data_IF_297378167161
#
_entry.id   IF_297378167161
#
_cell.length_a   1.000
_cell.length_b   1.000
_cell.length_c   1.000
_cell.angle_alpha   90.00
_cell.angle_beta   90.00
_cell.angle_gamma   90.00
#
_symmetry.space_group_name_H-M   'P 1'
#
loop_
_entity.id
_entity.type
_entity.pdbx_description
1 polymer ?
2 non-polymer ?
3 non-polymer ?
4 non-polymer ?
5 water ?
#
# COMPACT_ATOMS: atom_id res chain seq x y z
N UNK A 21 -0.12 8.30 22.89
CA UNK A 21 0.55 8.52 24.23
C UNK A 21 2.06 8.79 24.03
N UNK A 22 2.45 9.08 22.79
CA UNK A 22 3.73 9.69 22.37
C UNK A 22 3.50 11.19 22.50
N UNK A 23 4.51 12.02 22.66
CA UNK A 23 4.22 13.46 22.88
C UNK A 23 4.38 14.23 21.58
N UNK A 24 5.31 13.82 20.72
CA UNK A 24 5.62 14.61 19.51
C UNK A 24 6.03 13.67 18.36
N UNK A 25 5.38 13.82 17.22
CA UNK A 25 5.58 12.92 16.05
C UNK A 25 6.03 13.75 14.85
N UNK A 26 7.13 13.30 14.24
CA UNK A 26 7.63 13.81 12.93
C UNK A 26 6.87 13.10 11.82
N UNK A 27 6.15 13.87 10.99
CA UNK A 27 5.43 13.34 9.80
C UNK A 27 6.42 13.34 8.62
N UNK A 28 7.09 12.20 8.39
CA UNK A 28 8.17 12.03 7.41
C UNK A 28 7.52 11.68 6.06
N UNK A 29 6.68 12.58 5.57
CA UNK A 29 5.92 12.33 4.31
C UNK A 29 5.24 13.63 3.90
N UNK A 30 4.35 13.55 2.91
CA UNK A 30 3.78 14.76 2.25
C UNK A 30 2.35 14.45 1.79
N UNK A 31 1.71 15.41 1.14
CA UNK A 31 0.43 15.22 0.45
C UNK A 31 -0.67 14.72 1.34
N UNK A 32 -1.51 13.83 0.79
CA UNK A 32 -2.74 13.43 1.51
C UNK A 32 -2.34 12.64 2.78
N UNK A 33 -1.37 11.74 2.73
CA UNK A 33 -1.09 10.83 3.88
C UNK A 33 -0.53 11.65 5.05
N UNK A 34 0.24 12.72 4.78
CA UNK A 34 0.76 13.61 5.83
C UNK A 34 -0.41 14.28 6.55
N UNK A 35 -1.44 14.71 5.82
CA UNK A 35 -2.69 15.30 6.39
C UNK A 35 -3.45 14.25 7.23
N UNK A 36 -3.59 13.04 6.71
CA UNK A 36 -4.26 11.90 7.39
C UNK A 36 -3.56 11.64 8.73
N UNK A 37 -2.24 11.67 8.74
CA UNK A 37 -1.41 11.44 9.94
C UNK A 37 -1.57 12.60 10.89
N UNK A 38 -1.55 13.84 10.36
CA UNK A 38 -1.75 15.02 11.24
C UNK A 38 -3.10 14.94 11.95
N UNK A 39 -4.18 14.61 11.23
CA UNK A 39 -5.56 14.56 11.78
C UNK A 39 -5.58 13.53 12.95
N UNK A 40 -4.94 12.37 12.80
CA UNK A 40 -4.87 11.29 13.84
C UNK A 40 -4.11 11.84 15.07
N UNK A 41 -3.02 12.56 14.81
CA UNK A 41 -2.15 13.13 15.87
C UNK A 41 -2.96 14.13 16.68
N UNK A 42 -3.62 15.07 16.00
CA UNK A 42 -4.44 16.12 16.65
C UNK A 42 -5.56 15.47 17.48
N UNK A 43 -6.23 14.46 16.96
CA UNK A 43 -7.33 13.79 17.70
C UNK A 43 -6.79 13.24 19.02
N UNK A 44 -5.54 12.75 19.04
CA UNK A 44 -4.90 12.12 20.23
C UNK A 44 -4.13 13.13 21.07
N UNK A 45 -4.10 14.40 20.69
CA UNK A 45 -3.35 15.42 21.47
C UNK A 45 -1.85 15.26 21.32
N UNK A 46 -1.39 14.65 20.23
CA UNK A 46 0.04 14.44 19.91
C UNK A 46 0.51 15.63 19.08
N UNK A 47 1.65 16.21 19.47
CA UNK A 47 2.25 17.38 18.77
C UNK A 47 2.80 16.91 17.43
N UNK A 48 2.73 17.79 16.42
CA UNK A 48 3.13 17.50 15.03
C UNK A 48 4.35 18.34 14.63
N UNK A 49 5.31 17.67 14.01
CA UNK A 49 6.46 18.27 13.28
C UNK A 49 6.31 17.89 11.80
N UNK A 50 6.07 18.89 10.96
CA UNK A 50 6.00 18.71 9.49
C UNK A 50 7.39 18.95 8.90
N UNK A 51 8.05 17.90 8.44
CA UNK A 51 9.28 18.04 7.62
C UNK A 51 8.88 18.12 6.14
N UNK A 52 9.43 19.10 5.42
CA UNK A 52 8.89 19.51 4.09
C UNK A 52 10.05 19.93 3.18
N UNK A 53 9.93 19.66 1.89
CA UNK A 53 10.82 20.26 0.84
C UNK A 53 10.50 21.75 0.67
N UNK A 54 11.40 22.48 0.00
CA UNK A 54 11.18 23.89 -0.39
C UNK A 54 9.89 24.00 -1.20
N UNK A 55 9.53 22.98 -1.99
CA UNK A 55 8.36 23.07 -2.89
C UNK A 55 7.04 22.82 -2.15
N UNK A 56 7.05 22.30 -0.92
CA UNK A 56 5.82 21.86 -0.20
C UNK A 56 5.51 22.80 0.99
N UNK A 57 5.96 24.07 0.95
CA UNK A 57 5.76 25.03 2.06
C UNK A 57 4.27 25.32 2.22
N UNK A 58 3.51 25.26 1.13
CA UNK A 58 2.06 25.59 1.11
C UNK A 58 1.22 24.30 1.19
N UNK A 59 1.81 23.15 1.54
CA UNK A 59 0.98 21.95 1.80
C UNK A 59 0.05 22.22 2.99
N UNK A 60 -1.18 21.75 2.91
CA UNK A 60 -2.24 21.96 3.96
C UNK A 60 -1.71 21.47 5.33
N UNK A 61 -1.16 20.28 5.40
CA UNK A 61 -0.67 19.71 6.70
C UNK A 61 0.50 20.54 7.26
N UNK A 62 1.34 21.14 6.40
CA UNK A 62 2.45 22.03 6.85
C UNK A 62 1.83 23.24 7.54
N UNK A 63 0.81 23.82 6.92
CA UNK A 63 0.12 25.04 7.44
C UNK A 63 -0.57 24.77 8.78
N UNK A 64 -0.99 23.52 9.04
CA UNK A 64 -1.73 23.07 10.26
C UNK A 64 -0.78 22.59 11.36
N UNK A 65 0.47 22.19 11.04
CA UNK A 65 1.36 21.49 12.01
C UNK A 65 1.82 22.43 13.15
N UNK A 66 2.12 21.84 14.30
CA UNK A 66 2.60 22.62 15.47
C UNK A 66 3.98 23.21 15.15
N UNK A 67 4.82 22.49 14.42
CA UNK A 67 6.22 22.90 14.10
C UNK A 67 6.49 22.47 12.66
N UNK A 68 7.38 23.16 11.96
CA UNK A 68 7.77 22.87 10.57
C UNK A 68 9.29 23.01 10.41
N UNK A 69 9.90 22.08 9.67
CA UNK A 69 11.37 22.10 9.39
C UNK A 69 11.54 21.81 7.89
N UNK A 70 12.16 22.72 7.16
CA UNK A 70 12.55 22.46 5.75
C UNK A 70 13.71 21.46 5.76
N UNK A 71 13.58 20.30 5.11
CA UNK A 71 14.64 19.24 5.11
C UNK A 71 15.39 19.17 3.78
N UNK A 72 15.12 20.08 2.85
CA UNK A 72 15.95 20.26 1.65
C UNK A 72 15.15 20.76 0.46
N UNK A 73 15.81 20.86 -0.72
CA UNK A 73 15.13 21.33 -1.93
C UNK A 73 14.13 20.30 -2.48
N UNK A 74 13.51 20.61 -3.61
CA UNK A 74 12.27 19.95 -4.09
C UNK A 74 12.49 18.47 -4.42
N UNK A 75 13.60 18.09 -5.11
CA UNK A 75 13.77 16.69 -5.48
C UNK A 75 13.72 15.77 -4.26
N UNK A 76 12.99 14.67 -4.43
CA UNK A 76 12.76 13.62 -3.39
C UNK A 76 14.08 13.17 -2.78
N UNK A 77 15.10 12.89 -3.60
CA UNK A 77 16.39 12.33 -3.15
C UNK A 77 17.02 13.28 -2.12
N UNK A 78 16.68 14.56 -2.19
CA UNK A 78 17.36 15.63 -1.40
C UNK A 78 16.53 16.05 -0.19
N UNK A 79 15.31 15.51 -0.06
CA UNK A 79 14.34 15.98 0.94
C UNK A 79 13.69 14.76 1.62
N UNK A 80 12.67 14.17 1.03
CA UNK A 80 11.86 13.09 1.67
C UNK A 80 12.69 11.81 1.83
N UNK A 81 13.78 11.63 1.08
CA UNK A 81 14.69 10.45 1.18
C UNK A 81 15.96 10.82 1.94
N UNK A 82 16.05 12.02 2.51
CA UNK A 82 17.24 12.57 3.21
C UNK A 82 17.25 12.07 4.66
N UNK A 83 17.85 10.91 4.91
CA UNK A 83 17.78 10.24 6.26
C UNK A 83 18.44 11.14 7.32
N UNK A 84 19.65 11.70 7.09
CA UNK A 84 20.26 12.54 8.11
C UNK A 84 19.36 13.72 8.47
N UNK A 85 18.74 14.39 7.49
CA UNK A 85 17.96 15.61 7.71
C UNK A 85 16.69 15.25 8.49
N UNK A 86 16.07 14.13 8.17
CA UNK A 86 14.81 13.76 8.86
C UNK A 86 15.15 13.45 10.33
N UNK A 87 16.19 12.65 10.60
CA UNK A 87 16.59 12.29 11.99
C UNK A 87 17.00 13.55 12.78
N UNK A 88 17.66 14.50 12.13
CA UNK A 88 18.11 15.78 12.75
C UNK A 88 16.88 16.59 13.12
N UNK A 89 15.83 16.53 12.31
CA UNK A 89 14.52 17.18 12.59
C UNK A 89 13.96 16.64 13.93
N UNK A 90 13.93 15.33 14.12
CA UNK A 90 13.40 14.70 15.34
C UNK A 90 14.29 15.11 16.53
N UNK A 91 15.59 15.25 16.27
CA UNK A 91 16.60 15.56 17.31
C UNK A 91 16.33 17.00 17.78
N UNK A 92 16.31 18.01 16.89
CA UNK A 92 16.20 19.44 17.29
C UNK A 92 14.81 19.73 17.85
N UNK A 93 13.78 18.96 17.53
CA UNK A 93 12.41 19.24 18.03
C UNK A 93 12.15 18.45 19.32
N UNK A 94 13.04 17.54 19.70
CA UNK A 94 12.81 16.64 20.84
C UNK A 94 11.60 15.76 20.57
N UNK A 95 11.39 15.34 19.35
CA UNK A 95 10.29 14.41 19.00
C UNK A 95 10.55 13.02 19.61
N UNK A 96 9.48 12.24 19.79
CA UNK A 96 9.52 10.86 20.33
C UNK A 96 9.44 9.82 19.25
N UNK A 97 8.78 10.11 18.11
CA UNK A 97 8.53 9.10 17.08
C UNK A 97 8.48 9.71 15.67
N UNK A 98 8.64 8.86 14.69
CA UNK A 98 8.61 9.24 13.26
C UNK A 98 7.61 8.35 12.54
N UNK A 99 6.61 8.93 11.88
CA UNK A 99 5.63 8.23 11.04
C UNK A 99 6.12 8.41 9.61
N UNK A 100 6.54 7.33 8.92
CA UNK A 100 7.00 7.42 7.53
C UNK A 100 5.93 7.39 6.42
N UNK A 101 4.66 7.21 6.80
CA UNK A 101 3.56 7.13 5.83
C UNK A 101 3.76 5.95 4.90
N UNK A 102 3.49 6.14 3.60
CA UNK A 102 3.71 5.11 2.54
C UNK A 102 4.64 5.73 1.48
N UNK A 103 5.26 4.88 0.67
CA UNK A 103 6.33 5.29 -0.25
C UNK A 103 7.51 5.83 0.51
N UNK A 104 8.36 6.64 -0.14
CA UNK A 104 9.54 7.30 0.47
C UNK A 104 10.31 6.27 1.30
N UNK A 105 10.50 6.49 2.58
CA UNK A 105 11.38 5.65 3.45
C UNK A 105 10.57 4.62 4.27
N UNK A 106 9.26 4.46 4.03
CA UNK A 106 8.37 3.64 4.89
C UNK A 106 8.82 2.17 4.93
N UNK A 107 9.45 1.66 3.86
CA UNK A 107 9.92 0.25 3.82
C UNK A 107 11.45 0.14 3.67
N UNK A 108 12.14 1.21 4.05
CA UNK A 108 13.62 1.29 4.08
C UNK A 108 14.08 0.84 5.49
N UNK A 109 14.60 -0.37 5.63
CA UNK A 109 15.01 -0.98 6.93
C UNK A 109 16.22 -0.22 7.50
N UNK A 110 17.07 0.32 6.62
CA UNK A 110 18.26 1.11 6.99
C UNK A 110 17.78 2.37 7.71
N UNK A 111 16.76 3.04 7.18
CA UNK A 111 16.10 4.18 7.85
C UNK A 111 15.53 3.74 9.21
N UNK A 112 14.70 2.71 9.26
CA UNK A 112 14.10 2.20 10.51
C UNK A 112 15.20 1.92 11.55
N UNK A 113 16.30 1.26 11.15
CA UNK A 113 17.48 0.97 12.01
C UNK A 113 18.06 2.26 12.59
N UNK A 114 18.22 3.30 11.76
CA UNK A 114 18.90 4.56 12.16
C UNK A 114 18.01 5.30 13.15
N UNK A 115 16.69 5.26 12.93
CA UNK A 115 15.64 5.89 13.78
C UNK A 115 15.70 5.23 15.17
N UNK A 116 15.63 3.89 15.29
CA UNK A 116 15.63 3.27 16.65
C UNK A 116 17.04 3.45 17.27
N UNK A 117 18.14 3.29 16.52
CA UNK A 117 19.50 3.51 17.07
C UNK A 117 19.66 4.94 17.59
N UNK A 118 18.94 5.92 17.01
CA UNK A 118 19.05 7.37 17.34
C UNK A 118 18.10 7.75 18.50
N UNK A 119 17.36 6.78 19.04
CA UNK A 119 16.57 6.94 20.29
C UNK A 119 15.10 7.27 20.05
N UNK A 120 14.61 7.22 18.82
CA UNK A 120 13.22 7.55 18.45
C UNK A 120 12.49 6.26 18.12
N UNK A 121 11.18 6.29 18.25
CA UNK A 121 10.28 5.16 17.86
C UNK A 121 9.94 5.29 16.38
N UNK A 122 10.19 4.25 15.59
CA UNK A 122 9.77 4.17 14.19
C UNK A 122 8.34 3.64 14.17
N UNK A 123 7.38 4.38 13.60
CA UNK A 123 5.96 3.93 13.57
C UNK A 123 5.84 2.94 12.41
N UNK A 124 6.03 1.68 12.77
CA UNK A 124 6.17 0.55 11.84
C UNK A 124 6.84 -0.60 12.55
N UNK A 125 7.17 -1.69 11.83
CA UNK A 125 7.83 -2.84 12.43
C UNK A 125 9.29 -2.54 12.81
N UNK A 126 9.94 -3.40 13.60
CA UNK A 126 11.40 -3.41 13.83
C UNK A 126 12.14 -3.51 12.47
N UNK A 127 13.37 -2.99 12.42
CA UNK A 127 14.23 -2.96 11.22
C UNK A 127 14.44 -4.40 10.72
N UNK A 128 14.67 -5.33 11.63
CA UNK A 128 14.89 -6.78 11.31
C UNK A 128 13.71 -7.30 10.48
N UNK A 129 12.49 -7.00 10.91
CA UNK A 129 11.26 -7.59 10.31
C UNK A 129 10.94 -6.89 8.96
N UNK A 130 11.17 -5.59 8.84
CA UNK A 130 11.08 -4.89 7.52
C UNK A 130 11.97 -5.61 6.49
N UNK A 131 13.23 -5.89 6.83
CA UNK A 131 14.20 -6.55 5.94
C UNK A 131 13.74 -7.96 5.58
N UNK A 132 13.20 -8.69 6.55
CA UNK A 132 12.75 -10.09 6.36
C UNK A 132 11.57 -10.14 5.39
N UNK A 133 10.55 -9.29 5.58
CA UNK A 133 9.35 -9.31 4.71
C UNK A 133 9.64 -8.48 3.45
N UNK A 134 10.67 -7.62 3.48
CA UNK A 134 11.16 -6.87 2.31
C UNK A 134 11.80 -7.77 1.26
N UNK A 135 12.51 -8.82 1.70
CA UNK A 135 13.11 -9.84 0.81
C UNK A 135 12.05 -10.87 0.46
N UNK A 136 11.72 -11.04 -0.81
CA UNK A 136 10.53 -11.84 -1.22
C UNK A 136 10.72 -13.32 -0.88
N UNK A 137 11.93 -13.84 -1.06
CA UNK A 137 12.25 -15.26 -0.75
C UNK A 137 12.09 -15.50 0.75
N UNK A 138 12.71 -14.70 1.60
CA UNK A 138 12.66 -14.90 3.08
C UNK A 138 11.23 -14.69 3.56
N UNK A 139 10.49 -13.76 2.92
CA UNK A 139 9.07 -13.49 3.22
C UNK A 139 8.24 -14.74 2.99
N UNK A 140 8.37 -15.34 1.80
CA UNK A 140 7.61 -16.56 1.41
C UNK A 140 7.98 -17.69 2.37
N UNK A 141 9.26 -17.89 2.64
CA UNK A 141 9.76 -18.90 3.60
C UNK A 141 8.93 -18.80 4.88
N UNK A 142 8.81 -17.58 5.44
CA UNK A 142 8.21 -17.31 6.77
C UNK A 142 6.68 -17.55 6.74
N UNK A 143 6.02 -17.10 5.68
CA UNK A 143 4.57 -17.35 5.48
C UNK A 143 4.34 -18.86 5.35
N UNK A 144 5.16 -19.54 4.58
CA UNK A 144 5.05 -21.00 4.39
C UNK A 144 5.15 -21.70 5.75
N UNK A 145 6.16 -21.33 6.53
CA UNK A 145 6.40 -21.86 7.89
C UNK A 145 5.20 -21.59 8.81
N UNK A 146 4.47 -20.48 8.58
CA UNK A 146 3.30 -20.05 9.39
C UNK A 146 2.03 -20.78 8.92
N UNK A 147 2.05 -21.46 7.78
CA UNK A 147 0.84 -22.14 7.25
C UNK A 147 -0.03 -21.18 6.44
N UNK A 148 0.55 -20.08 5.96
CA UNK A 148 -0.11 -19.18 4.98
C UNK A 148 0.14 -19.74 3.59
N UNK A 149 -0.92 -20.00 2.80
CA UNK A 149 -0.77 -20.64 1.49
C UNK A 149 -0.02 -19.67 0.54
N UNK A 150 0.93 -20.24 -0.22
CA UNK A 150 1.84 -19.51 -1.13
C UNK A 150 1.67 -20.05 -2.56
N UNK A 151 2.08 -19.29 -3.57
CA UNK A 151 2.03 -19.83 -4.96
C UNK A 151 2.94 -21.07 -5.01
N UNK A 152 2.49 -22.23 -5.53
CA UNK A 152 3.42 -23.33 -5.83
C UNK A 152 4.67 -22.79 -6.55
N UNK A 153 5.85 -23.25 -6.18
CA UNK A 153 7.09 -22.69 -6.71
C UNK A 153 8.33 -23.43 -6.26
N UNK A 154 9.49 -22.84 -6.54
CA UNK A 154 10.84 -23.38 -6.22
C UNK A 154 10.97 -23.55 -4.72
N UNK A 155 10.20 -22.79 -3.93
CA UNK A 155 10.24 -22.87 -2.43
C UNK A 155 11.70 -22.68 -2.03
N UNK A 156 12.22 -21.49 -2.28
CA UNK A 156 13.65 -21.15 -2.16
C UNK A 156 14.15 -20.68 -3.51
N UNK A 157 15.39 -20.14 -3.56
CA UNK A 157 16.01 -19.73 -4.82
C UNK A 157 16.31 -20.90 -5.79
N UNK A 158 16.37 -20.60 -7.09
CA UNK A 158 16.69 -21.59 -8.16
C UNK A 158 18.21 -21.68 -8.34
N UNK A 159 18.68 -22.83 -8.86
CA UNK A 159 20.12 -23.11 -9.13
C UNK A 159 20.55 -22.40 -10.44
N UNK A 160 21.67 -22.85 -11.01
CA UNK A 160 22.05 -22.63 -12.43
C UNK A 160 22.04 -23.98 -13.16
N UNK A 161 22.03 -25.07 -12.40
CA UNK A 161 21.72 -26.45 -12.85
C UNK A 161 20.32 -26.45 -13.48
N UNK A 162 20.27 -26.44 -14.81
CA UNK A 162 19.03 -26.23 -15.61
C UNK A 162 18.19 -27.50 -15.49
N UNK A 163 18.84 -28.65 -15.28
CA UNK A 163 18.17 -29.98 -15.12
C UNK A 163 17.25 -29.92 -13.91
N UNK A 164 17.76 -29.44 -12.78
CA UNK A 164 16.98 -29.19 -11.54
C UNK A 164 15.84 -28.21 -11.84
N UNK A 165 16.13 -27.13 -12.54
CA UNK A 165 15.18 -26.02 -12.82
C UNK A 165 13.98 -26.56 -13.62
N UNK A 166 14.24 -27.29 -14.72
CA UNK A 166 13.23 -27.87 -15.65
C UNK A 166 12.31 -28.84 -14.91
N UNK A 167 12.87 -29.63 -13.99
CA UNK A 167 12.07 -30.57 -13.16
C UNK A 167 11.16 -29.76 -12.24
N UNK A 168 11.68 -28.71 -11.60
CA UNK A 168 10.86 -27.81 -10.75
C UNK A 168 9.70 -27.27 -11.60
N UNK A 169 10.03 -26.66 -12.75
CA UNK A 169 9.05 -26.03 -13.66
C UNK A 169 8.02 -27.06 -14.08
N UNK A 170 8.47 -28.27 -14.43
CA UNK A 170 7.61 -29.43 -14.82
C UNK A 170 6.62 -29.75 -13.70
N UNK A 171 7.12 -29.95 -12.47
CA UNK A 171 6.28 -30.20 -11.26
C UNK A 171 5.16 -29.14 -11.20
N UNK A 172 5.51 -27.85 -11.13
CA UNK A 172 4.60 -26.67 -11.04
C UNK A 172 3.65 -26.58 -12.26
N UNK A 173 4.18 -26.79 -13.47
CA UNK A 173 3.44 -26.67 -14.74
C UNK A 173 3.51 -25.26 -15.31
N UNK A 174 3.80 -25.17 -16.61
CA UNK A 174 3.91 -23.89 -17.35
C UNK A 174 2.53 -23.27 -17.49
N UNK A 175 2.42 -21.93 -17.59
CA UNK A 175 3.58 -21.05 -17.62
C UNK A 175 4.06 -20.90 -16.16
N UNK A 176 5.35 -20.64 -16.00
CA UNK A 176 5.97 -20.28 -14.69
C UNK A 176 6.46 -18.84 -14.81
N UNK A 177 6.87 -18.26 -13.69
CA UNK A 177 7.39 -16.88 -13.61
C UNK A 177 8.63 -16.88 -12.73
N UNK A 178 9.72 -16.34 -13.24
CA UNK A 178 11.00 -16.11 -12.52
C UNK A 178 10.92 -14.70 -11.95
N UNK A 179 11.20 -14.57 -10.64
CA UNK A 179 11.15 -13.29 -9.89
C UNK A 179 12.47 -13.06 -9.15
N UNK A 180 12.95 -11.82 -9.16
CA UNK A 180 14.05 -11.32 -8.30
C UNK A 180 13.56 -11.25 -6.84
N UNK A 181 14.33 -11.80 -5.89
CA UNK A 181 13.99 -11.70 -4.45
C UNK A 181 14.00 -10.22 -4.05
N UNK A 182 14.99 -9.46 -4.49
CA UNK A 182 15.09 -8.01 -4.24
C UNK A 182 14.29 -7.19 -5.26
N UNK A 183 13.28 -7.80 -5.90
CA UNK A 183 12.52 -7.19 -7.01
C UNK A 183 11.30 -6.41 -6.52
N UNK A 184 10.46 -5.96 -7.45
CA UNK A 184 9.17 -5.32 -7.13
C UNK A 184 8.74 -4.37 -8.22
N UNK A 185 7.44 -4.08 -8.28
CA UNK A 185 6.84 -3.10 -9.21
C UNK A 185 6.95 -3.52 -10.67
N UNK A 186 7.21 -4.81 -10.92
CA UNK A 186 7.22 -5.42 -12.27
C UNK A 186 8.58 -5.38 -12.95
N UNK A 187 9.66 -4.95 -12.25
CA UNK A 187 11.02 -4.80 -12.86
C UNK A 187 11.58 -6.21 -13.18
N UNK A 188 11.72 -7.02 -12.13
CA UNK A 188 12.49 -8.29 -12.13
C UNK A 188 11.55 -9.46 -12.10
N UNK A 189 10.82 -9.62 -13.21
CA UNK A 189 9.78 -10.63 -13.46
C UNK A 189 9.91 -11.12 -14.90
N UNK A 190 9.95 -12.42 -15.12
CA UNK A 190 9.95 -13.00 -16.49
C UNK A 190 8.98 -14.17 -16.48
N UNK A 191 7.94 -14.09 -17.30
CA UNK A 191 7.02 -15.22 -17.60
C UNK A 191 7.77 -16.17 -18.52
N UNK A 192 7.61 -17.47 -18.32
CA UNK A 192 8.21 -18.53 -19.18
C UNK A 192 7.08 -19.49 -19.55
N UNK A 193 6.86 -19.68 -20.85
CA UNK A 193 5.69 -20.44 -21.36
C UNK A 193 6.07 -21.87 -21.76
N UNK A 194 7.35 -22.14 -22.07
CA UNK A 194 7.83 -23.48 -22.47
C UNK A 194 9.27 -23.72 -21.99
N UNK A 195 9.62 -25.00 -21.86
CA UNK A 195 10.88 -25.49 -21.26
C UNK A 195 12.08 -25.02 -22.09
N UNK A 196 11.97 -25.01 -23.41
CA UNK A 196 13.13 -24.72 -24.31
C UNK A 196 13.65 -23.31 -24.02
N UNK A 197 12.89 -22.48 -23.29
CA UNK A 197 13.19 -21.06 -23.00
C UNK A 197 13.65 -20.83 -21.56
N UNK A 198 13.53 -21.83 -20.68
CA UNK A 198 13.65 -21.63 -19.21
C UNK A 198 15.05 -21.12 -18.86
N UNK A 199 16.05 -21.73 -19.50
CA UNK A 199 17.47 -21.66 -19.11
C UNK A 199 17.97 -20.21 -19.15
N UNK A 200 17.76 -19.50 -20.27
CA UNK A 200 18.28 -18.12 -20.45
C UNK A 200 17.47 -17.14 -19.60
N UNK A 201 16.15 -17.38 -19.45
CA UNK A 201 15.23 -16.54 -18.65
C UNK A 201 15.72 -16.48 -17.20
N UNK A 202 16.11 -17.61 -16.61
CA UNK A 202 16.71 -17.67 -15.24
C UNK A 202 18.00 -16.84 -15.26
N UNK A 203 18.93 -17.14 -16.17
CA UNK A 203 20.25 -16.48 -16.30
C UNK A 203 20.09 -14.97 -16.57
N UNK A 204 19.16 -14.56 -17.44
CA UNK A 204 18.93 -13.12 -17.78
C UNK A 204 18.37 -12.41 -16.55
N UNK A 205 17.26 -12.91 -15.97
CA UNK A 205 16.62 -12.36 -14.74
C UNK A 205 17.68 -12.19 -13.63
N UNK A 206 18.49 -13.22 -13.41
CA UNK A 206 19.64 -13.26 -12.47
C UNK A 206 20.61 -12.10 -12.75
N UNK A 207 20.98 -11.89 -14.02
CA UNK A 207 21.91 -10.83 -14.47
C UNK A 207 21.31 -9.43 -14.21
N UNK A 208 20.06 -9.16 -14.61
CA UNK A 208 19.37 -7.85 -14.41
C UNK A 208 19.14 -7.56 -12.93
N UNK A 209 18.89 -8.60 -12.13
CA UNK A 209 18.71 -8.56 -10.66
C UNK A 209 20.00 -8.08 -9.97
N UNK A 210 21.15 -8.72 -10.27
CA UNK A 210 22.50 -8.34 -9.75
C UNK A 210 22.87 -6.93 -10.23
N UNK A 211 22.58 -6.60 -11.49
CA UNK A 211 22.87 -5.26 -12.07
C UNK A 211 22.04 -4.20 -11.33
N UNK A 212 20.73 -4.41 -11.18
CA UNK A 212 19.77 -3.49 -10.54
C UNK A 212 19.98 -3.46 -9.01
N UNK A 213 19.63 -4.54 -8.29
CA UNK A 213 19.52 -4.59 -6.81
C UNK A 213 20.85 -4.96 -6.14
N UNK A 214 21.92 -5.22 -6.91
CA UNK A 214 23.17 -5.87 -6.43
C UNK A 214 22.77 -7.18 -5.71
N UNK A 215 21.75 -7.88 -6.22
CA UNK A 215 21.15 -9.11 -5.63
C UNK A 215 20.63 -10.06 -6.72
N UNK A 216 21.45 -11.05 -7.11
CA UNK A 216 21.18 -12.01 -8.23
C UNK A 216 20.24 -13.14 -7.78
N UNK A 217 19.66 -13.06 -6.57
CA UNK A 217 18.75 -14.12 -6.04
C UNK A 217 17.40 -14.04 -6.78
N UNK A 218 16.96 -15.19 -7.31
CA UNK A 218 15.67 -15.34 -8.05
C UNK A 218 14.99 -16.64 -7.63
N UNK A 219 13.67 -16.66 -7.73
CA UNK A 219 12.83 -17.84 -7.44
C UNK A 219 11.85 -18.02 -8.59
N UNK A 220 11.21 -19.19 -8.65
CA UNK A 220 10.11 -19.49 -9.59
C UNK A 220 8.81 -19.62 -8.80
N UNK A 221 7.73 -19.09 -9.37
CA UNK A 221 6.35 -19.43 -9.00
C UNK A 221 5.64 -19.92 -10.27
N UNK A 222 4.55 -20.66 -10.09
CA UNK A 222 3.50 -20.86 -11.13
C UNK A 222 3.01 -19.46 -11.52
N UNK A 223 2.82 -19.21 -12.81
CA UNK A 223 2.31 -17.89 -13.26
C UNK A 223 0.78 -18.02 -13.31
N UNK A 224 0.09 -17.26 -12.45
CA UNK A 224 -1.39 -17.20 -12.43
C UNK A 224 -1.84 -16.19 -13.48
N UNK A 225 -2.62 -16.68 -14.44
CA UNK A 225 -2.91 -16.01 -15.73
C UNK A 225 -4.05 -15.00 -15.51
N UNK A 226 -5.07 -15.35 -14.70
CA UNK A 226 -6.24 -14.46 -14.43
C UNK A 226 -6.58 -14.43 -12.93
N UNK A 227 -5.68 -13.85 -12.09
CA UNK A 227 -5.99 -13.71 -10.68
C UNK A 227 -6.66 -12.35 -10.40
N UNK A 228 -7.25 -12.26 -9.21
CA UNK A 228 -7.61 -11.01 -8.53
C UNK A 228 -6.53 -10.70 -7.49
N UNK A 229 -6.33 -9.41 -7.27
CA UNK A 229 -5.41 -8.88 -6.25
C UNK A 229 -6.25 -8.63 -5.01
N UNK A 230 -6.14 -9.52 -4.02
CA UNK A 230 -6.88 -9.46 -2.73
C UNK A 230 -5.85 -9.36 -1.61
N UNK A 231 -6.01 -8.39 -0.73
CA UNK A 231 -5.01 -8.13 0.33
C UNK A 231 -5.68 -8.05 1.69
N UNK A 232 -5.01 -8.62 2.68
CA UNK A 232 -5.56 -8.68 4.05
C UNK A 232 -4.79 -7.69 4.92
N UNK A 233 -5.54 -6.81 5.56
CA UNK A 233 -5.05 -5.80 6.56
C UNK A 233 -4.94 -6.50 7.93
N UNK A 234 -3.79 -6.32 8.59
CA UNK A 234 -3.55 -6.76 9.98
C UNK A 234 -3.09 -5.56 10.82
N UNK A 235 -3.22 -5.72 12.14
CA UNK A 235 -2.49 -5.00 13.19
C UNK A 235 -1.91 -6.05 14.12
N UNK A 236 -0.71 -5.82 14.63
CA UNK A 236 -0.11 -6.61 15.72
C UNK A 236 0.52 -5.64 16.72
N UNK A 237 0.38 -5.90 18.04
CA UNK A 237 0.83 -4.97 19.08
C UNK A 237 1.96 -5.61 19.91
N UNK A 238 2.52 -4.86 20.86
CA UNK A 238 3.66 -5.28 21.71
C UNK A 238 3.10 -6.08 22.89
N UNK A 239 1.81 -6.39 22.88
CA UNK A 239 1.12 -7.19 23.93
C UNK A 239 0.84 -8.59 23.40
N UNK A 240 1.36 -8.96 22.24
CA UNK A 240 1.21 -10.32 21.70
C UNK A 240 -0.13 -10.53 20.97
N UNK A 241 -0.91 -9.47 20.78
CA UNK A 241 -2.22 -9.53 20.06
C UNK A 241 -1.97 -9.30 18.55
N UNK A 242 -2.69 -10.03 17.68
CA UNK A 242 -2.71 -9.77 16.23
C UNK A 242 -4.13 -9.93 15.70
N UNK A 243 -4.63 -8.98 14.90
CA UNK A 243 -6.02 -9.05 14.34
C UNK A 243 -5.97 -8.91 12.81
N UNK A 244 -6.94 -9.53 12.13
CA UNK A 244 -7.21 -9.33 10.69
C UNK A 244 -8.46 -8.45 10.52
N UNK A 245 -8.45 -7.57 9.52
CA UNK A 245 -9.54 -6.59 9.27
C UNK A 245 -10.06 -6.77 7.84
N UNK A 246 -10.70 -7.92 7.63
CA UNK A 246 -11.19 -8.42 6.33
C UNK A 246 -10.13 -8.24 5.24
N UNK A 247 -10.54 -7.73 4.08
CA UNK A 247 -9.67 -7.73 2.88
C UNK A 247 -10.12 -6.62 1.92
N UNK A 248 -9.27 -6.32 0.95
CA UNK A 248 -9.55 -5.34 -0.13
C UNK A 248 -9.28 -6.06 -1.43
N UNK A 249 -10.11 -5.76 -2.42
CA UNK A 249 -9.90 -6.14 -3.84
C UNK A 249 -9.32 -4.93 -4.54
N UNK A 250 -8.06 -5.03 -4.99
CA UNK A 250 -7.32 -3.92 -5.66
C UNK A 250 -7.02 -4.28 -7.11
N UNK A 251 -7.88 -5.11 -7.73
CA UNK A 251 -7.65 -5.67 -9.09
C UNK A 251 -7.74 -4.54 -10.16
N UNK A 252 -8.50 -3.49 -9.90
CA UNK A 252 -8.76 -2.43 -10.92
C UNK A 252 -7.50 -1.56 -10.99
N UNK A 253 -6.57 -1.94 -11.86
CA UNK A 253 -5.23 -1.31 -11.94
C UNK A 253 -4.73 -1.28 -13.39
N UNK A 254 -3.76 -0.43 -13.64
CA UNK A 254 -3.11 -0.23 -14.97
C UNK A 254 -1.60 -0.20 -14.76
N UNK A 255 -0.88 -1.14 -15.36
CA UNK A 255 0.60 -1.16 -15.40
C UNK A 255 1.14 -0.80 -14.02
N UNK A 256 0.73 -1.59 -13.02
CA UNK A 256 1.20 -1.55 -11.61
C UNK A 256 0.72 -0.31 -10.85
N UNK A 257 -0.23 0.48 -11.37
CA UNK A 257 -0.81 1.64 -10.64
C UNK A 257 -2.28 1.31 -10.30
N UNK A 258 -2.60 1.10 -9.03
CA UNK A 258 -4.00 0.92 -8.54
C UNK A 258 -4.83 2.17 -8.89
N UNK A 259 -6.07 1.97 -9.33
CA UNK A 259 -6.97 3.08 -9.78
C UNK A 259 -8.21 3.14 -8.86
N UNK A 260 -8.82 1.98 -8.58
CA UNK A 260 -10.03 1.84 -7.73
C UNK A 260 -9.76 0.65 -6.83
N UNK A 261 -10.04 0.82 -5.54
CA UNK A 261 -10.01 -0.28 -4.55
C UNK A 261 -11.41 -0.41 -3.94
N UNK A 262 -11.71 -1.59 -3.40
CA UNK A 262 -12.99 -1.83 -2.68
C UNK A 262 -12.76 -2.81 -1.53
N UNK A 263 -13.67 -2.77 -0.55
CA UNK A 263 -13.75 -3.70 0.61
C UNK A 263 -15.22 -3.93 0.94
N UNK A 264 -15.64 -5.17 1.32
CA UNK A 264 -14.81 -6.37 1.21
C UNK A 264 -14.62 -6.79 -0.26
N UNK A 265 -13.82 -7.83 -0.49
CA UNK A 265 -13.64 -8.48 -1.80
C UNK A 265 -14.91 -9.23 -2.17
N UNK A 266 -15.53 -8.93 -3.33
CA UNK A 266 -16.70 -9.67 -3.78
C UNK A 266 -16.40 -11.16 -3.85
N UNK A 267 -17.38 -11.97 -3.42
CA UNK A 267 -17.31 -13.43 -3.48
C UNK A 267 -16.65 -14.00 -2.25
N UNK A 268 -16.08 -13.17 -1.37
CA UNK A 268 -15.41 -13.75 -0.15
C UNK A 268 -16.43 -13.90 0.97
N UNK A 269 -16.63 -15.13 1.44
CA UNK A 269 -17.58 -15.45 2.55
C UNK A 269 -16.91 -15.19 3.90
N UNK A 270 -17.71 -15.00 4.96
CA UNK A 270 -17.17 -14.86 6.33
C UNK A 270 -16.36 -16.11 6.70
N UNK A 271 -16.77 -17.28 6.23
CA UNK A 271 -16.07 -18.56 6.56
C UNK A 271 -14.64 -18.51 5.99
N UNK A 272 -14.49 -18.18 4.71
CA UNK A 272 -13.17 -18.07 4.02
C UNK A 272 -12.33 -16.95 4.66
N UNK A 273 -12.90 -15.77 4.92
CA UNK A 273 -12.19 -14.63 5.57
C UNK A 273 -11.57 -15.06 6.91
N UNK A 274 -12.35 -15.74 7.75
CA UNK A 274 -11.88 -16.17 9.11
C UNK A 274 -10.68 -17.13 8.94
N UNK A 275 -10.77 -18.09 8.01
CA UNK A 275 -9.66 -19.04 7.75
C UNK A 275 -8.40 -18.28 7.33
N UNK A 276 -8.45 -17.51 6.24
CA UNK A 276 -7.23 -16.90 5.66
C UNK A 276 -6.75 -15.77 6.61
N UNK A 277 -7.68 -15.05 7.23
CA UNK A 277 -7.36 -13.95 8.16
C UNK A 277 -6.61 -14.43 9.39
N UNK A 278 -7.10 -15.51 10.01
CA UNK A 278 -6.49 -16.08 11.23
C UNK A 278 -5.09 -16.59 10.91
N UNK A 279 -4.86 -17.13 9.71
CA UNK A 279 -3.52 -17.63 9.35
C UNK A 279 -2.57 -16.43 9.27
N UNK A 280 -3.04 -15.32 8.71
CA UNK A 280 -2.28 -14.04 8.64
C UNK A 280 -1.97 -13.54 10.05
N UNK A 281 -2.97 -13.45 10.93
CA UNK A 281 -2.81 -12.97 12.32
C UNK A 281 -1.80 -13.91 13.01
N UNK A 282 -1.95 -15.21 12.79
CA UNK A 282 -1.04 -16.18 13.44
C UNK A 282 0.41 -15.90 12.96
N UNK A 283 0.60 -15.66 11.66
CA UNK A 283 1.94 -15.41 11.07
C UNK A 283 2.54 -14.14 11.69
N UNK A 284 1.73 -13.13 12.01
CA UNK A 284 2.18 -11.86 12.66
C UNK A 284 2.89 -12.21 13.99
N UNK A 285 2.26 -13.04 14.81
CA UNK A 285 2.81 -13.46 16.13
C UNK A 285 4.09 -14.25 15.89
N UNK A 286 4.05 -15.27 15.02
CA UNK A 286 5.24 -16.10 14.71
C UNK A 286 6.42 -15.20 14.38
N UNK A 287 6.26 -14.22 13.50
CA UNK A 287 7.43 -13.40 13.04
C UNK A 287 7.69 -12.19 13.96
N UNK A 288 6.93 -12.00 15.04
CA UNK A 288 7.10 -10.84 15.94
C UNK A 288 6.77 -9.56 15.20
N UNK A 289 5.76 -9.59 14.33
CA UNK A 289 5.33 -8.39 13.58
C UNK A 289 4.83 -7.34 14.57
N UNK A 290 4.94 -6.05 14.21
CA UNK A 290 4.52 -4.90 15.05
C UNK A 290 3.99 -3.82 14.11
N UNK A 291 2.78 -3.35 14.36
CA UNK A 291 2.12 -2.21 13.69
C UNK A 291 1.11 -2.68 12.65
N UNK A 292 0.76 -1.79 11.72
CA UNK A 292 -0.11 -2.10 10.56
C UNK A 292 0.69 -2.85 9.50
N UNK A 293 0.02 -3.72 8.79
CA UNK A 293 0.62 -4.43 7.66
C UNK A 293 -0.44 -4.97 6.72
N UNK A 294 0.01 -5.42 5.56
CA UNK A 294 -0.87 -5.95 4.52
C UNK A 294 -0.27 -7.23 3.93
N UNK A 295 -1.01 -8.34 4.02
CA UNK A 295 -0.68 -9.57 3.26
C UNK A 295 -1.34 -9.46 1.89
N UNK A 296 -0.53 -9.29 0.84
CA UNK A 296 -0.94 -9.34 -0.59
C UNK A 296 -1.08 -10.79 -1.06
N UNK A 297 -2.26 -11.15 -1.58
CA UNK A 297 -2.55 -12.46 -2.20
C UNK A 297 -2.93 -12.27 -3.66
N UNK A 298 -2.61 -13.25 -4.48
CA UNK A 298 -3.33 -13.50 -5.74
C UNK A 298 -4.43 -14.52 -5.43
N UNK A 299 -5.63 -14.21 -5.88
CA UNK A 299 -6.86 -15.00 -5.69
C UNK A 299 -7.33 -15.50 -7.05
N UNK A 300 -7.33 -16.80 -7.24
CA UNK A 300 -7.77 -17.39 -8.53
C UNK A 300 -8.30 -18.79 -8.30
N UNK A 301 -9.46 -19.05 -8.89
CA UNK A 301 -10.16 -20.37 -8.84
C UNK A 301 -10.50 -20.67 -7.38
N UNK A 302 -11.05 -19.68 -6.70
CA UNK A 302 -11.45 -19.76 -5.29
C UNK A 302 -10.32 -20.13 -4.34
N UNK A 303 -9.04 -19.86 -4.66
CA UNK A 303 -7.89 -20.15 -3.78
C UNK A 303 -7.03 -18.89 -3.59
N UNK A 304 -6.40 -18.75 -2.41
CA UNK A 304 -5.53 -17.63 -2.02
C UNK A 304 -4.07 -18.06 -2.17
N UNK A 305 -3.21 -17.20 -2.70
CA UNK A 305 -1.76 -17.46 -2.83
C UNK A 305 -1.02 -16.18 -2.43
N UNK A 306 -0.32 -16.26 -1.30
CA UNK A 306 0.51 -15.17 -0.74
C UNK A 306 1.57 -14.87 -1.79
N UNK A 307 1.79 -13.59 -2.08
CA UNK A 307 2.91 -13.20 -2.96
C UNK A 307 3.89 -12.30 -2.22
N UNK A 308 3.42 -11.41 -1.34
CA UNK A 308 4.30 -10.42 -0.67
C UNK A 308 3.59 -9.61 0.40
N UNK A 309 4.35 -8.99 1.31
CA UNK A 309 3.78 -8.23 2.45
C UNK A 309 4.27 -6.78 2.39
N UNK A 310 3.36 -5.87 2.69
CA UNK A 310 3.64 -4.43 2.83
C UNK A 310 3.73 -4.18 4.33
N UNK A 311 4.77 -3.48 4.78
CA UNK A 311 5.00 -3.33 6.24
C UNK A 311 4.70 -1.90 6.63
N UNK A 312 3.65 -1.34 6.06
CA UNK A 312 3.36 0.11 6.09
C UNK A 312 1.84 0.30 6.08
N UNK A 313 1.38 1.47 6.47
CA UNK A 313 -0.01 1.89 6.13
C UNK A 313 -0.09 2.04 4.61
N UNK A 314 -1.24 1.70 4.00
CA UNK A 314 -1.37 1.79 2.51
C UNK A 314 -2.34 2.88 2.10
N UNK A 315 -2.16 3.42 0.89
CA UNK A 315 -3.06 4.40 0.22
C UNK A 315 -4.51 4.01 0.54
N UNK A 316 -4.90 2.77 0.25
CA UNK A 316 -6.32 2.35 0.20
C UNK A 316 -6.81 1.93 1.60
N UNK A 317 -6.09 2.26 2.66
CA UNK A 317 -6.55 1.93 4.04
C UNK A 317 -7.97 2.46 4.34
N UNK A 318 -8.46 3.61 3.81
CA UNK A 318 -9.79 4.07 4.16
C UNK A 318 -10.95 3.09 3.88
N UNK A 319 -10.87 2.26 2.84
CA UNK A 319 -12.01 1.34 2.53
C UNK A 319 -12.16 0.34 3.69
N UNK A 320 -11.07 -0.06 4.31
CA UNK A 320 -11.11 -1.02 5.45
C UNK A 320 -11.74 -0.31 6.65
N UNK A 321 -11.38 0.97 6.84
CA UNK A 321 -11.92 1.80 7.93
C UNK A 321 -13.43 1.88 7.79
N UNK A 322 -13.93 2.06 6.56
CA UNK A 322 -15.38 2.33 6.31
C UNK A 322 -16.24 1.07 6.52
N UNK A 323 -15.66 -0.14 6.43
CA UNK A 323 -16.46 -1.40 6.58
C UNK A 323 -16.22 -2.04 7.96
N UNK A 324 -15.23 -1.57 8.72
CA UNK A 324 -14.95 -2.16 10.06
C UNK A 324 -15.08 -1.16 11.21
N UNK A 325 -15.15 0.16 10.98
CA UNK A 325 -15.19 1.13 12.09
C UNK A 325 -13.83 1.32 12.77
N UNK A 326 -12.75 0.79 12.21
CA UNK A 326 -11.41 0.89 12.84
C UNK A 326 -10.69 2.12 12.28
N UNK A 327 -9.98 2.85 13.14
CA UNK A 327 -9.11 3.99 12.75
C UNK A 327 -7.71 3.43 12.67
N UNK A 328 -7.25 3.09 11.46
CA UNK A 328 -5.98 2.36 11.30
C UNK A 328 -4.78 3.24 11.71
N UNK A 329 -4.78 4.53 11.40
CA UNK A 329 -3.59 5.39 11.70
C UNK A 329 -3.53 5.62 13.22
N UNK A 330 -4.70 5.72 13.84
CA UNK A 330 -4.76 5.88 15.30
C UNK A 330 -4.22 4.61 15.98
N UNK A 331 -4.53 3.41 15.46
CA UNK A 331 -4.01 2.13 15.97
C UNK A 331 -2.49 2.11 15.78
N UNK A 332 -1.99 2.62 14.65
CA UNK A 332 -0.52 2.72 14.44
C UNK A 332 0.11 3.47 15.61
N UNK A 333 -0.49 4.59 15.98
CA UNK A 333 0.05 5.54 16.98
C UNK A 333 0.01 4.89 18.38
N UNK A 334 -1.12 4.25 18.70
CA UNK A 334 -1.29 3.51 19.97
C UNK A 334 -0.21 2.44 20.07
N UNK A 335 -0.10 1.60 19.04
CA UNK A 335 0.84 0.45 19.02
C UNK A 335 2.27 0.97 19.22
N UNK A 336 2.63 2.06 18.53
CA UNK A 336 3.98 2.66 18.65
C UNK A 336 4.22 3.16 20.09
N UNK A 337 3.21 3.69 20.79
CA UNK A 337 3.33 4.21 22.18
C UNK A 337 3.39 3.03 23.15
N UNK A 338 3.25 1.80 22.63
CA UNK A 338 3.32 0.56 23.43
C UNK A 338 1.96 0.12 23.99
N UNK A 339 0.86 0.69 23.53
CA UNK A 339 -0.52 0.30 23.96
C UNK A 339 -1.00 -0.94 23.20
N UNK A 340 -1.96 -1.70 23.77
CA UNK A 340 -2.60 -2.76 22.99
C UNK A 340 -3.54 -2.15 21.92
N UNK A 341 -3.84 -2.95 20.91
CA UNK A 341 -4.90 -2.64 19.92
C UNK A 341 -6.18 -2.40 20.73
N UNK A 342 -6.98 -1.38 20.38
CA UNK A 342 -8.14 -0.88 21.17
C UNK A 342 -9.34 -1.83 21.16
N UNK A 343 -9.30 -2.95 20.44
CA UNK A 343 -10.45 -3.89 20.31
C UNK A 343 -9.89 -5.30 20.12
N UNK A 344 -10.76 -6.29 20.12
CA UNK A 344 -10.44 -7.72 19.93
C UNK A 344 -11.11 -8.24 18.65
N UNK A 345 -10.63 -9.36 18.10
CA UNK A 345 -11.07 -9.93 16.78
C UNK A 345 -12.61 -10.03 16.75
N UNK A 346 -13.22 -10.59 17.82
CA UNK A 346 -14.69 -10.84 17.95
C UNK A 346 -15.45 -9.51 17.95
N UNK A 347 -14.78 -8.38 18.24
CA UNK A 347 -15.40 -7.02 18.20
C UNK A 347 -15.55 -6.55 16.74
N UNK A 348 -14.78 -7.11 15.80
CA UNK A 348 -14.79 -6.70 14.35
C UNK A 348 -15.89 -7.45 13.60
N UNK A 349 -16.83 -6.71 13.03
CA UNK A 349 -17.88 -7.23 12.12
C UNK A 349 -17.80 -6.44 10.81
N UNK A 350 -17.74 -7.12 9.67
CA UNK A 350 -17.80 -6.44 8.35
C UNK A 350 -19.23 -5.94 8.17
N UNK A 351 -19.39 -4.65 7.89
CA UNK A 351 -20.71 -4.05 7.65
C UNK A 351 -20.63 -3.22 6.38
N UNK A 352 -21.46 -3.57 5.40
CA UNK A 352 -21.60 -2.86 4.13
C UNK A 352 -20.36 -2.98 3.26
N UNK A 353 -20.16 -2.00 2.40
CA UNK A 353 -19.21 -2.05 1.26
C UNK A 353 -18.64 -0.66 1.12
N UNK A 354 -17.36 -0.54 0.72
CA UNK A 354 -16.70 0.77 0.50
C UNK A 354 -15.92 0.74 -0.81
N UNK A 355 -15.83 1.89 -1.46
CA UNK A 355 -15.12 2.06 -2.77
C UNK A 355 -14.16 3.22 -2.57
N UNK A 356 -12.99 3.16 -3.18
CA UNK A 356 -12.06 4.31 -3.27
C UNK A 356 -11.63 4.57 -4.71
N UNK A 357 -11.73 5.83 -5.15
CA UNK A 357 -11.14 6.29 -6.44
C UNK A 357 -9.93 7.18 -6.14
N UNK A 358 -8.75 6.79 -6.65
CA UNK A 358 -7.53 7.64 -6.58
C UNK A 358 -7.64 8.74 -7.61
N UNK A 359 -7.85 9.96 -7.17
CA UNK A 359 -7.94 11.10 -8.11
C UNK A 359 -6.54 11.68 -8.30
N UNK A 360 -6.09 11.64 -9.56
CA UNK A 360 -4.71 12.00 -9.99
C UNK A 360 -4.77 13.24 -10.90
N UNK A 361 -3.80 14.14 -10.77
CA UNK A 361 -3.57 15.27 -11.69
C UNK A 361 -2.84 14.70 -12.90
N UNK A 362 -3.59 14.13 -13.82
CA UNK A 362 -3.00 13.51 -15.02
C UNK A 362 -4.02 13.52 -16.15
N UNK A 363 -3.54 13.40 -17.39
CA UNK A 363 -4.40 13.23 -18.58
C UNK A 363 -5.14 11.89 -18.49
N UNK A 364 -6.48 11.85 -18.65
CA UNK A 364 -7.25 10.63 -18.38
C UNK A 364 -7.05 9.51 -19.40
N UNK A 365 -6.43 9.80 -20.54
CA UNK A 365 -6.10 8.80 -21.59
C UNK A 365 -4.60 8.52 -21.70
N UNK A 366 -3.71 9.54 -21.67
CA UNK A 366 -2.24 9.39 -21.81
C UNK A 366 -1.56 9.15 -20.46
N UNK A 367 -2.20 9.52 -19.33
CA UNK A 367 -1.66 9.35 -17.96
C UNK A 367 -0.39 10.19 -17.78
N UNK A 368 -0.16 11.19 -18.65
CA UNK A 368 0.92 12.19 -18.49
C UNK A 368 0.56 13.10 -17.31
N UNK A 369 1.49 13.37 -16.35
CA UNK A 369 1.17 14.25 -15.22
C UNK A 369 0.65 15.61 -15.69
N UNK A 370 -0.26 16.19 -14.92
CA UNK A 370 -0.89 17.50 -15.23
C UNK A 370 -0.64 18.44 -14.07
N UNK A 371 0.60 18.90 -13.84
CA UNK A 371 0.86 19.87 -12.78
C UNK A 371 0.21 21.24 -13.07
N UNK A 372 0.03 22.10 -12.06
CA UNK A 372 -0.40 23.49 -12.28
C UNK A 372 -1.38 23.93 -11.21
N UNK A 373 -1.91 25.14 -11.36
CA UNK A 373 -2.76 25.79 -10.33
C UNK A 373 -4.18 25.18 -10.37
N UNK A 374 -4.67 24.71 -9.23
CA UNK A 374 -6.11 24.40 -9.11
C UNK A 374 -6.80 25.74 -8.86
N UNK A 375 -7.48 26.26 -9.89
CA UNK A 375 -8.17 27.57 -9.86
C UNK A 375 -9.44 27.45 -9.03
N UNK A 376 -10.09 26.30 -9.11
CA UNK A 376 -11.36 26.06 -8.37
C UNK A 376 -11.42 24.59 -7.97
N UNK A 377 -11.63 24.33 -6.69
CA UNK A 377 -11.94 22.98 -6.19
C UNK A 377 -13.36 22.97 -5.66
N UNK A 378 -14.14 21.99 -6.06
CA UNK A 378 -15.43 21.71 -5.42
C UNK A 378 -15.41 20.24 -5.03
N UNK A 379 -15.28 20.00 -3.73
CA UNK A 379 -15.22 18.63 -3.16
C UNK A 379 -16.63 18.17 -2.85
N UNK A 380 -16.99 16.90 -3.09
CA UNK A 380 -18.35 16.44 -2.82
C UNK A 380 -18.53 16.12 -1.32
N UNK A 381 -19.77 15.85 -0.90
CA UNK A 381 -20.09 15.43 0.47
C UNK A 381 -21.42 14.75 0.56
N UNK A 382 -22.05 14.81 1.73
CA UNK A 382 -23.29 14.08 2.04
C UNK A 382 -23.00 12.76 2.72
N UNK A 383 -24.09 12.04 2.97
CA UNK A 383 -24.09 10.74 3.66
C UNK A 383 -23.23 9.74 2.87
N UNK A 384 -22.29 9.07 3.55
CA UNK A 384 -21.52 7.97 2.99
C UNK A 384 -20.44 8.44 2.01
N UNK A 385 -20.09 9.71 2.01
CA UNK A 385 -19.06 10.30 1.14
C UNK A 385 -17.92 10.80 2.04
N UNK A 386 -16.70 10.34 1.77
CA UNK A 386 -15.50 10.74 2.50
C UNK A 386 -14.46 11.21 1.47
N UNK A 387 -13.85 12.32 1.79
CA UNK A 387 -12.85 13.06 0.97
C UNK A 387 -11.57 13.23 1.77
N UNK A 388 -10.50 12.58 1.33
CA UNK A 388 -9.15 12.61 1.93
C UNK A 388 -8.22 13.28 0.90
N UNK A 389 -7.95 14.57 1.07
CA UNK A 389 -7.15 15.36 0.11
C UNK A 389 -6.50 16.54 0.82
N UNK A 390 -5.26 16.81 0.44
CA UNK A 390 -4.54 18.05 0.82
C UNK A 390 -4.86 19.18 -0.17
N UNK A 391 -5.61 18.91 -1.22
CA UNK A 391 -5.79 19.95 -2.30
C UNK A 391 -6.83 20.99 -1.87
N UNK A 392 -6.59 22.26 -2.22
CA UNK A 392 -7.49 23.40 -1.93
C UNK A 392 -7.48 24.36 -3.15
N UNK A 393 -8.57 25.09 -3.34
CA UNK A 393 -8.65 26.20 -4.32
C UNK A 393 -7.43 27.08 -4.20
N UNK A 394 -6.66 27.21 -5.26
CA UNK A 394 -5.50 28.11 -5.34
C UNK A 394 -4.20 27.38 -5.04
N UNK A 395 -4.28 26.11 -4.60
CA UNK A 395 -3.10 25.21 -4.47
C UNK A 395 -2.56 24.88 -5.87
N UNK A 396 -1.23 24.90 -6.01
CA UNK A 396 -0.46 24.50 -7.20
C UNK A 396 0.07 23.06 -7.00
N UNK A 397 -0.41 22.13 -7.80
CA UNK A 397 0.14 20.75 -7.87
C UNK A 397 1.56 20.81 -8.44
N UNK A 398 2.58 20.41 -7.65
CA UNK A 398 3.97 20.47 -8.11
C UNK A 398 4.35 19.33 -9.06
N UNK A 399 5.41 19.53 -9.86
CA UNK A 399 5.88 18.50 -10.78
C UNK A 399 6.72 17.38 -10.14
N UNK A 400 7.23 17.60 -8.93
CA UNK A 400 8.40 16.87 -8.38
C UNK A 400 8.01 15.50 -7.81
N UNK A 401 6.74 15.26 -7.51
CA UNK A 401 6.28 14.07 -6.75
C UNK A 401 5.20 13.33 -7.57
N UNK A 402 4.49 12.38 -6.96
CA UNK A 402 3.43 11.59 -7.64
C UNK A 402 2.25 12.51 -8.00
N UNK A 403 1.26 12.01 -8.73
CA UNK A 403 0.15 12.81 -9.31
C UNK A 403 -1.11 12.72 -8.44
N UNK A 404 -1.11 11.90 -7.39
CA UNK A 404 -2.33 11.76 -6.55
C UNK A 404 -2.69 13.09 -5.87
N UNK A 405 -3.91 13.56 -6.02
CA UNK A 405 -4.38 14.82 -5.37
C UNK A 405 -5.50 14.55 -4.36
N UNK A 406 -6.26 13.46 -4.49
CA UNK A 406 -7.37 13.18 -3.56
C UNK A 406 -7.74 11.71 -3.62
N UNK A 407 -8.30 11.22 -2.53
CA UNK A 407 -8.98 9.92 -2.49
C UNK A 407 -10.43 10.19 -2.13
N UNK A 408 -11.33 9.82 -3.04
CA UNK A 408 -12.79 9.89 -2.88
C UNK A 408 -13.25 8.51 -2.44
N UNK A 409 -13.85 8.42 -1.27
CA UNK A 409 -14.19 7.13 -0.63
C UNK A 409 -15.70 7.16 -0.39
N UNK A 410 -16.44 6.14 -0.83
CA UNK A 410 -17.88 6.04 -0.52
C UNK A 410 -18.14 4.75 0.27
N UNK A 411 -19.16 4.82 1.11
CA UNK A 411 -19.71 3.69 1.89
C UNK A 411 -21.14 3.44 1.40
N UNK A 412 -21.56 2.17 1.35
CA UNK A 412 -22.96 1.80 1.18
C UNK A 412 -23.30 0.51 1.89
N UNK A 413 -24.58 0.31 2.18
CA UNK A 413 -25.03 -0.93 2.85
C UNK A 413 -24.79 -2.11 1.90
N UNK A 414 -24.78 -1.85 0.59
CA UNK A 414 -24.47 -2.85 -0.45
C UNK A 414 -23.41 -2.27 -1.38
N UNK A 415 -22.70 -3.15 -2.09
CA UNK A 415 -21.76 -2.80 -3.18
C UNK A 415 -22.47 -1.83 -4.16
N UNK A 416 -23.71 -2.12 -4.54
CA UNK A 416 -24.48 -1.31 -5.52
C UNK A 416 -24.63 0.11 -5.00
N UNK A 417 -24.98 0.29 -3.72
CA UNK A 417 -25.13 1.65 -3.16
C UNK A 417 -23.76 2.32 -3.20
N UNK A 418 -22.68 1.61 -2.81
CA UNK A 418 -21.33 2.23 -2.78
C UNK A 418 -20.98 2.77 -4.16
N UNK A 419 -21.25 2.00 -5.21
CA UNK A 419 -20.90 2.38 -6.62
C UNK A 419 -21.70 3.60 -7.03
N UNK A 420 -23.02 3.57 -6.81
CA UNK A 420 -23.92 4.67 -7.22
C UNK A 420 -23.53 5.97 -6.48
N UNK A 421 -23.21 5.87 -5.20
CA UNK A 421 -22.75 7.04 -4.43
C UNK A 421 -21.42 7.57 -4.99
N UNK A 422 -20.53 6.67 -5.40
CA UNK A 422 -19.27 7.12 -6.04
C UNK A 422 -19.63 7.83 -7.35
N UNK A 423 -20.54 7.29 -8.15
CA UNK A 423 -20.88 7.95 -9.43
C UNK A 423 -21.40 9.36 -9.14
N UNK A 424 -22.34 9.49 -8.20
CA UNK A 424 -22.95 10.81 -7.86
C UNK A 424 -21.89 11.74 -7.29
N UNK A 425 -21.03 11.26 -6.38
CA UNK A 425 -19.95 12.12 -5.81
C UNK A 425 -18.99 12.60 -6.93
N UNK A 426 -18.61 11.71 -7.86
CA UNK A 426 -17.69 12.13 -8.93
C UNK A 426 -18.37 13.21 -9.78
N UNK A 427 -19.67 13.09 -10.08
CA UNK A 427 -20.39 14.05 -10.95
C UNK A 427 -20.47 15.41 -10.23
N UNK A 428 -20.36 15.45 -8.90
CA UNK A 428 -20.38 16.73 -8.15
C UNK A 428 -18.98 17.37 -8.12
N UNK A 429 -17.93 16.58 -8.33
CA UNK A 429 -16.55 17.02 -8.09
C UNK A 429 -16.08 17.92 -9.25
N UNK A 430 -15.54 19.09 -8.94
CA UNK A 430 -14.94 20.03 -9.92
C UNK A 430 -13.50 20.30 -9.51
N UNK A 431 -12.54 19.97 -10.38
CA UNK A 431 -11.11 20.35 -10.25
C UNK A 431 -10.71 21.12 -11.51
N UNK A 432 -10.68 22.45 -11.38
CA UNK A 432 -10.50 23.43 -12.46
C UNK A 432 -9.05 23.89 -12.59
N UNK A 433 -8.47 23.76 -13.79
CA UNK A 433 -7.17 24.35 -14.18
C UNK A 433 -6.13 23.27 -14.41
N UNK A 434 -6.44 22.01 -14.07
CA UNK A 434 -5.61 20.81 -14.40
C UNK A 434 -6.51 19.68 -14.89
N UNK A 435 -5.93 18.72 -15.61
CA UNK A 435 -6.59 17.48 -16.07
C UNK A 435 -6.58 16.53 -14.87
N UNK A 436 -7.60 15.67 -14.75
CA UNK A 436 -7.61 14.61 -13.74
C UNK A 436 -8.06 13.32 -14.42
N UNK A 437 -7.99 12.22 -13.69
CA UNK A 437 -8.49 10.92 -14.17
C UNK A 437 -9.96 10.72 -13.81
N UNK A 438 -10.70 11.72 -13.37
CA UNK A 438 -12.17 11.59 -13.08
C UNK A 438 -12.90 10.95 -14.27
N UNK A 439 -12.68 11.34 -15.54
CA UNK A 439 -13.36 10.67 -16.65
C UNK A 439 -13.08 9.15 -16.71
N UNK A 440 -11.89 8.69 -16.32
CA UNK A 440 -11.54 7.25 -16.28
C UNK A 440 -12.36 6.55 -15.18
N UNK A 441 -12.48 7.17 -14.02
CA UNK A 441 -13.27 6.60 -12.91
C UNK A 441 -14.69 6.39 -13.40
N UNK A 442 -15.22 7.37 -14.13
CA UNK A 442 -16.63 7.36 -14.55
C UNK A 442 -16.84 6.21 -15.54
N UNK A 443 -15.92 6.04 -16.50
CA UNK A 443 -15.90 4.88 -17.41
C UNK A 443 -15.90 3.58 -16.59
N UNK A 444 -15.02 3.46 -15.60
CA UNK A 444 -14.88 2.19 -14.82
C UNK A 444 -16.21 1.93 -14.10
N UNK A 445 -16.79 2.94 -13.46
CA UNK A 445 -17.91 2.69 -12.52
C UNK A 445 -19.16 2.26 -13.29
N UNK A 446 -19.31 2.69 -14.55
CA UNK A 446 -20.51 2.37 -15.37
C UNK A 446 -20.28 1.10 -16.21
N UNK A 447 -19.10 0.52 -16.17
CA UNK A 447 -18.77 -0.75 -16.87
C UNK A 447 -19.60 -1.87 -16.25
N UNK A 448 -20.25 -2.65 -17.10
CA UNK A 448 -21.19 -3.71 -16.68
C UNK A 448 -20.42 -4.85 -16.00
N UNK A 449 -19.16 -5.11 -16.41
CA UNK A 449 -18.38 -6.23 -15.82
C UNK A 449 -18.02 -5.82 -14.41
N UNK A 450 -17.63 -4.54 -14.24
CA UNK A 450 -17.26 -3.99 -12.92
C UNK A 450 -18.49 -3.98 -11.99
N UNK A 451 -19.67 -3.65 -12.50
CA UNK A 451 -20.92 -3.62 -11.69
C UNK A 451 -21.27 -5.04 -11.23
N UNK A 452 -20.99 -6.05 -12.05
CA UNK A 452 -21.15 -7.47 -11.68
C UNK A 452 -20.11 -7.85 -10.61
N UNK A 453 -18.91 -7.29 -10.65
CA UNK A 453 -17.84 -7.52 -9.65
C UNK A 453 -16.91 -8.67 -10.05
N UNK A 454 -15.69 -8.71 -9.51
CA UNK A 454 -14.80 -9.88 -9.62
C UNK A 454 -13.92 -9.85 -10.85
N UNK A 455 -13.75 -8.73 -11.53
CA UNK A 455 -12.84 -8.64 -12.71
C UNK A 455 -11.41 -8.82 -12.23
N UNK A 456 -10.57 -9.39 -13.08
CA UNK A 456 -9.16 -9.76 -12.76
C UNK A 456 -8.27 -8.52 -12.96
N UNK A 457 -6.97 -8.70 -12.70
CA UNK A 457 -5.96 -7.61 -12.64
C UNK A 457 -5.66 -7.04 -14.03
N UNK A 458 -5.96 -7.79 -15.10
CA UNK A 458 -5.67 -7.37 -16.51
C UNK A 458 -6.87 -6.63 -17.13
N UNK A 459 -8.00 -6.56 -16.45
CA UNK A 459 -9.27 -6.13 -17.08
C UNK A 459 -9.15 -4.67 -17.56
N UNK A 460 -8.64 -3.76 -16.74
CA UNK A 460 -8.64 -2.33 -17.10
C UNK A 460 -7.81 -2.10 -18.38
N UNK A 461 -6.69 -2.80 -18.55
CA UNK A 461 -5.80 -2.59 -19.72
C UNK A 461 -6.49 -3.10 -20.99
N UNK A 462 -7.15 -4.25 -20.92
CA UNK A 462 -7.97 -4.79 -22.03
C UNK A 462 -9.04 -3.76 -22.37
N UNK A 463 -9.79 -3.28 -21.37
CA UNK A 463 -10.89 -2.33 -21.62
C UNK A 463 -10.31 -1.11 -22.35
N UNK A 464 -9.15 -0.62 -21.91
CA UNK A 464 -8.55 0.63 -22.46
C UNK A 464 -7.99 0.39 -23.88
N UNK A 465 -7.79 -0.86 -24.31
CA UNK A 465 -7.06 -1.22 -25.55
C UNK A 465 -7.96 -1.24 -26.78
X LIG B 1 2.45 -12.57 -10.20
X LIG B 1 1.43 -12.57 -11.15
X LIG B 1 0.89 -13.78 -11.56
X LIG B 1 1.40 -14.98 -10.99
X LIG B 1 2.88 -13.73 -9.67
X LIG B 1 3.24 -7.66 -10.14
X LIG B 1 4.47 -7.11 -9.51
X LIG B 1 4.83 -8.10 -8.41
X LIG B 1 4.49 -7.58 -7.07
X LIG B 1 4.15 -9.28 -8.74
X LIG B 1 3.26 -9.12 -9.74
X LIG B 1 2.59 -10.19 -10.26
X LIG B 1 2.98 -11.41 -9.79
X LIG B 1 2.37 -14.93 -10.05
X LIG B 1 2.85 -16.04 -9.49
X LIG B 1 0.98 -11.35 -11.67
X LIG B 1 1.55 -10.15 -11.24
X LIG B 1 1.05 -8.95 -11.77
X LIG B 1 0.21 -8.16 -10.95
X LIG B 1 -0.12 -8.59 -9.65
X LIG B 1 -0.95 -7.80 -8.85
X LIG B 1 -1.45 -6.59 -9.32
X LIG B 1 -1.13 -6.16 -10.62
X LIG B 1 -0.28 -6.94 -11.43
X LIG B 1 0.03 -6.51 -12.72
X LIG B 1 0.85 -7.28 -13.53
X LIG B 1 1.36 -8.49 -13.05
X LIG C 1 4.13 -5.07 -2.15
X LIG D 1 3.87 -2.73 -3.98
X LIG D 1 4.34 -3.75 -4.56
X LIG D 1 3.57 -2.71 -2.76
X LIG D 1 3.66 -1.46 -4.80
#
# INVERSE_FOLDING_TARGET
>A
MGSSHHHHHHSSGLVPRGSHMLEKVVIANRGEIALRILRACKELGIKTVAVHSTADRDLKHVLLADETICIGPAPSAKSYLNIPAIIAAAEVTGADAIHPGYGFLSENADFAEQVERSGFTFIGPTADVIRLMGDKVSAIKAMKKAGVPCVPGSDGPVSNDIAKNKEIAKRIGYPIIIKASGGGGGRGMRVVRSEDALEESIAMTKAEAKAAFNNDMVYMEKYLENPRHVEIQVLADTHGNAVYLAERDCSMQRRHQKVVEEAPAPGITEEVRRDIGSRCANACVEIGYRGAGTFEFLYENGEFYFIEMNTRIQVEHPVTEMITGVDLVKEQLRIAAGLPISFKQEDIKVKGHAMECRINAEDPKTFLPSPGKVNHLHSPGGLGVRWDSHVYGGYTVPPHYDSMIAKLITYGDTREVAIRRMQNALSETIIDGIKTNIPLHELILEDENFQKGGTNIHYLEKKLGMNE
>B hetero
1 MV4 C4 C5 C6 N1 N3 CAZ CAY CAX NBA CAW NAV CAC NAD C2 NAK CAA CAB CAL CAM CAR CAS CAT CAU CAN CAO CAP CAQ
>C hetero
1 CA CA
>D hetero
1 ACT C O OXT CH3
#
